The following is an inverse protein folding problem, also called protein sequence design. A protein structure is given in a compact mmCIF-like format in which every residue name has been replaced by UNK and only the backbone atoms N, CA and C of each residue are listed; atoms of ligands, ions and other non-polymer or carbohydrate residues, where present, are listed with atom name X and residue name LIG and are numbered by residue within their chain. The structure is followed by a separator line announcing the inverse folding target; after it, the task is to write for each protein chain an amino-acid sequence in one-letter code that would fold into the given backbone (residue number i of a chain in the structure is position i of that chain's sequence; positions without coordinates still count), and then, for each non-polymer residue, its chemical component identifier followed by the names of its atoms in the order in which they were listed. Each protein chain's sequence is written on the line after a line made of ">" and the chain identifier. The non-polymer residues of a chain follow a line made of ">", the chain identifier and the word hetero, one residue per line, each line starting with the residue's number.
data_IF_166123216639
#
_entry.id   IF_166123216639
#
_cell.length_a   1.000
_cell.length_b   1.000
_cell.length_c   1.000
_cell.angle_alpha   90.00
_cell.angle_beta   90.00
_cell.angle_gamma   90.00
#
_symmetry.space_group_name_H-M   'P 1'
#
loop_
_entity.id
_entity.type
_entity.pdbx_description
1 polymer ?
#
# COMPACT_ATOMS: atom_id res chain seq x y z
N UNK A 1 1.87 6.30 73.33
CA UNK A 1 2.22 5.45 72.05
C UNK A 1 3.87 6.53 71.58
N UNK A 2 4.87 5.69 71.78
CA UNK A 2 6.39 6.10 71.97
C UNK A 2 6.10 7.43 71.00
N UNK A 3 6.75 8.62 71.70
CA UNK A 3 7.42 9.54 70.63
C UNK A 3 8.21 9.42 69.47
N UNK A 4 9.20 8.54 69.50
CA UNK A 4 9.79 7.73 68.57
C UNK A 4 8.91 7.34 67.31
N UNK A 5 7.75 6.46 67.99
CA UNK A 5 7.12 5.16 67.13
C UNK A 5 6.52 6.45 66.26
N UNK A 6 5.56 7.85 66.75
CA UNK A 6 5.04 8.66 66.15
C UNK A 6 6.30 9.26 64.58
N UNK A 7 7.11 9.95 65.02
CA UNK A 7 7.98 10.05 63.99
C UNK A 7 8.28 9.16 62.77
N UNK A 8 8.38 8.41 63.31
CA UNK A 8 8.69 7.03 62.39
C UNK A 8 7.56 6.58 61.37
N UNK A 9 6.38 6.95 61.95
CA UNK A 9 4.80 6.84 61.43
C UNK A 9 5.01 7.93 60.50
N UNK A 10 5.45 9.53 61.08
CA UNK A 10 5.03 10.27 60.06
C UNK A 10 5.68 10.48 58.98
N UNK A 11 7.63 9.93 59.15
CA UNK A 11 8.35 9.36 58.23
C UNK A 11 7.85 8.81 57.17
N UNK A 12 7.29 7.44 57.26
CA UNK A 12 6.77 6.41 56.57
C UNK A 12 5.64 6.90 56.08
N UNK A 13 4.74 7.61 56.65
CA UNK A 13 3.68 8.28 55.76
C UNK A 13 4.24 9.25 54.53
N UNK A 14 5.00 10.15 55.23
CA UNK A 14 5.50 10.99 54.22
C UNK A 14 6.36 10.12 52.79
N UNK A 15 6.96 9.39 53.22
CA UNK A 15 7.86 8.33 52.36
C UNK A 15 6.91 8.02 51.09
N UNK A 16 5.76 6.83 51.82
CA UNK A 16 4.76 6.54 50.86
C UNK A 16 4.10 7.38 49.98
N UNK A 17 3.52 8.23 50.55
CA UNK A 17 3.02 9.02 49.82
C UNK A 17 3.59 10.31 48.60
N UNK A 18 5.51 10.54 48.99
CA UNK A 18 6.10 11.06 48.04
C UNK A 18 6.46 9.89 47.02
N UNK A 19 6.29 8.75 47.13
CA UNK A 19 7.04 7.35 46.41
C UNK A 19 5.79 7.13 45.51
N UNK A 20 4.70 7.06 45.70
CA UNK A 20 3.14 7.18 45.10
C UNK A 20 2.94 8.25 44.47
N UNK A 21 2.95 9.37 44.65
CA UNK A 21 2.84 10.03 43.68
C UNK A 21 3.96 10.32 42.49
N UNK A 22 5.12 10.27 43.00
CA UNK A 22 6.37 9.93 41.90
C UNK A 22 6.28 8.71 40.70
N UNK A 23 5.73 7.35 41.35
CA UNK A 23 5.29 6.07 40.60
C UNK A 23 4.10 6.53 39.68
N UNK A 24 2.63 7.66 40.22
CA UNK A 24 2.18 8.57 39.56
C UNK A 24 1.80 9.25 38.54
N UNK A 25 3.12 10.13 38.58
CA UNK A 25 4.04 10.88 37.50
C UNK A 25 4.61 10.06 36.43
N UNK A 26 5.45 9.13 36.87
CA UNK A 26 5.84 8.31 36.12
C UNK A 26 4.97 7.38 35.13
N UNK A 27 3.94 7.05 35.61
CA UNK A 27 2.93 6.17 34.98
C UNK A 27 2.15 7.00 33.98
N UNK A 28 1.68 8.40 34.52
CA UNK A 28 0.93 9.13 33.44
C UNK A 28 1.99 9.81 32.28
N UNK A 29 2.83 10.02 32.50
CA UNK A 29 4.06 10.41 31.67
C UNK A 29 4.63 9.25 30.43
N UNK A 30 4.69 8.10 31.08
CA UNK A 30 4.79 7.00 30.26
C UNK A 30 3.53 6.87 29.11
N UNK A 31 2.23 7.42 29.38
CA UNK A 31 1.22 6.98 28.27
C UNK A 31 1.28 8.37 27.18
N UNK A 32 1.88 9.28 27.27
CA UNK A 32 2.44 10.28 26.22
C UNK A 32 2.89 10.00 25.00
N UNK A 33 2.04 9.39 24.28
CA UNK A 33 2.30 9.38 22.41
C UNK A 33 2.63 10.80 21.88
N UNK A 34 3.93 10.66 21.83
CA UNK A 34 4.77 11.68 21.41
C UNK A 34 4.91 11.15 19.82
N UNK A 35 4.47 12.56 18.98
CA UNK A 35 5.05 12.04 17.16
C UNK A 35 6.38 12.01 17.00
N UNK A 36 6.92 11.03 16.54
CA UNK A 36 8.01 10.55 15.93
C UNK A 36 8.94 11.97 15.16
N UNK A 37 10.12 12.11 15.17
CA UNK A 37 10.64 12.85 14.14
C UNK A 37 11.65 11.97 13.53
N UNK A 38 11.31 12.35 12.32
CA UNK A 38 13.26 11.77 11.71
C UNK A 38 13.86 12.77 10.64
N UNK A 39 14.89 12.79 10.44
CA UNK A 39 15.75 13.46 9.65
C UNK A 39 15.84 12.80 8.34
N UNK A 40 15.93 11.41 8.68
CA UNK A 40 15.99 10.44 7.46
C UNK A 40 15.58 9.06 8.04
N UNK A 41 14.69 8.20 7.11
CA UNK A 41 14.59 6.73 7.60
C UNK A 41 15.29 5.88 6.29
N UNK A 42 16.00 4.97 6.34
CA UNK A 42 16.00 3.82 5.88
C UNK A 42 15.01 2.38 5.93
N UNK A 43 14.18 2.15 4.73
CA UNK A 43 13.05 0.95 4.87
C UNK A 43 13.06 0.87 3.85
N UNK A 44 12.33 -0.50 3.75
CA UNK A 44 11.82 -1.07 2.55
C UNK A 44 10.48 -0.84 2.19
N UNK A 45 9.79 -0.37 3.17
CA UNK A 45 8.32 -0.02 2.84
C UNK A 45 7.98 1.01 3.60
N UNK A 46 6.81 1.59 3.99
CA UNK A 46 5.96 2.60 4.73
C UNK A 46 4.67 2.18 3.79
N UNK A 47 3.42 1.98 5.47
CA UNK A 47 2.25 1.73 5.11
C UNK A 47 1.58 2.77 5.86
N UNK A 48 0.84 4.25 4.97
CA UNK A 48 -0.14 4.85 6.10
C UNK A 48 -1.61 3.81 6.26
N UNK A 49 -1.91 3.91 7.22
CA UNK A 49 -3.25 2.89 7.42
C UNK A 49 -4.49 3.52 7.99
N UNK A 50 -5.56 3.23 8.15
CA UNK A 50 -6.50 4.13 8.34
C UNK A 50 -6.75 3.20 10.13
N UNK A 51 -7.67 4.34 11.06
CA UNK A 51 -7.81 3.64 12.58
C UNK A 51 -8.11 2.52 12.69
N UNK A 52 -9.25 1.90 11.33
CA UNK A 52 -9.39 0.33 11.44
C UNK A 52 -8.11 -0.51 10.98
N UNK A 53 -7.14 -0.07 10.34
CA UNK A 53 -6.05 -0.71 9.77
C UNK A 53 -5.52 -0.92 8.72
N UNK A 54 -7.08 -0.81 7.57
CA UNK A 54 -6.87 -0.48 6.23
C UNK A 54 -5.89 0.35 5.69
N UNK A 55 -5.10 -0.04 4.38
CA UNK A 55 -4.10 0.65 4.09
C UNK A 55 -5.19 1.99 2.99
N UNK A 56 -4.35 3.00 3.20
CA UNK A 56 -4.47 4.72 2.32
C UNK A 56 -3.61 4.40 1.28
N UNK A 57 -2.28 4.40 2.09
CA UNK A 57 -1.61 4.59 0.75
C UNK A 57 0.01 3.72 1.01
N UNK A 58 0.69 2.96 0.25
CA UNK A 58 1.99 2.17 0.93
C UNK A 58 2.55 2.94 -0.41
N UNK A 59 4.43 3.16 0.75
CA UNK A 59 5.31 3.61 -0.35
C UNK A 59 6.57 2.23 -0.35
N UNK A 60 6.91 1.23 -1.53
CA UNK A 60 7.55 0.82 -1.16
C UNK A 60 8.75 0.09 -2.33
N UNK A 61 9.92 -0.64 -1.87
CA UNK A 61 11.00 -1.25 -2.83
C UNK A 61 9.97 -2.44 -3.60
N UNK A 62 10.77 -2.77 -4.53
CA UNK A 62 9.87 -3.83 -5.09
C UNK A 62 10.19 -5.20 -4.89
N UNK A 63 10.66 -5.67 -4.01
CA UNK A 63 10.07 -7.35 -3.15
C UNK A 63 8.91 -6.92 -2.33
N UNK A 64 9.29 -5.84 -1.79
CA UNK A 64 7.41 -5.67 -0.57
C UNK A 64 6.78 -4.64 -1.14
N UNK A 65 6.47 -4.54 -2.37
CA UNK A 65 5.35 -4.22 -3.54
C UNK A 65 4.32 -4.56 -2.71
N UNK A 66 3.17 -4.44 -2.77
CA UNK A 66 1.75 -4.70 -2.61
C UNK A 66 1.01 -5.15 -3.82
N UNK A 67 0.51 -6.25 -4.09
CA UNK A 67 -0.57 -6.42 -5.55
C UNK A 67 -1.45 -5.79 -4.61
N UNK A 68 -2.37 -5.72 -6.06
CA UNK A 68 -3.59 -5.64 -6.03
C UNK A 68 -4.88 -6.16 -5.04
N UNK A 69 -5.46 -5.03 -4.59
CA UNK A 69 -7.19 -5.04 -3.60
C UNK A 69 -7.80 -4.97 -4.17
N UNK A 70 -8.71 -5.43 -4.13
CA UNK A 70 -10.46 -4.50 -3.89
C UNK A 70 -11.18 -4.88 -2.62
N UNK A 71 -11.54 -3.88 -1.98
CA UNK A 71 -12.51 -4.18 -0.76
C UNK A 71 -11.80 -5.22 0.07
N UNK A 72 -10.33 -4.50 0.47
CA UNK A 72 -9.43 -5.52 1.53
C UNK A 72 -9.12 -7.02 1.11
N UNK A 73 -9.51 -7.05 0.08
CA UNK A 73 -8.75 -8.61 -0.26
C UNK A 73 -7.89 -8.56 -1.97
N UNK A 74 -6.71 -9.36 -2.09
CA UNK A 74 -5.97 -9.78 -3.18
C UNK A 74 -6.45 -9.68 -3.87
N UNK A 75 -5.98 -9.81 -5.18
CA UNK A 75 -6.74 -10.35 -6.57
C UNK A 75 -6.03 -9.95 -7.70
N UNK A 76 -6.11 -10.72 -8.55
CA UNK A 76 -5.38 -10.32 -10.18
C UNK A 76 -3.63 -11.24 -9.88
N UNK A 77 -3.06 -10.45 -9.32
CA UNK A 77 -1.55 -10.80 -9.38
C UNK A 77 -0.73 -10.65 -7.99
N UNK A 78 0.34 -11.18 -7.56
CA UNK A 78 0.99 -11.08 -5.93
C UNK A 78 1.93 -9.79 -6.35
N UNK A 79 2.07 -9.52 -4.92
CA UNK A 79 3.30 -8.25 -5.31
C UNK A 79 4.37 -8.53 -5.55
N UNK A 80 5.08 -7.77 -5.21
CA UNK A 80 6.58 -7.80 -5.46
C UNK A 80 7.31 -7.36 -6.95
N UNK A 81 6.82 -6.61 -7.43
CA UNK A 81 6.72 -6.44 -9.13
C UNK A 81 6.60 -4.88 -9.16
N UNK A 82 5.65 -3.57 -8.49
CA UNK A 82 5.90 -2.46 -9.00
C UNK A 82 5.89 -1.98 -7.86
N UNK A 83 7.49 -1.61 -7.97
CA UNK A 83 7.75 -0.33 -6.83
C UNK A 83 7.12 1.15 -7.09
N UNK A 84 7.24 1.32 -5.69
CA UNK A 84 6.38 2.89 -5.92
C UNK A 84 5.70 3.45 -4.61
N UNK A 85 4.65 3.75 -5.18
CA UNK A 85 3.52 4.28 -4.24
C UNK A 85 1.71 3.67 -4.63
N UNK A 86 1.45 3.60 -3.60
CA UNK A 86 0.27 2.24 -4.36
C UNK A 86 -1.24 3.18 -3.40
N UNK A 87 -2.03 3.68 -4.11
CA UNK A 87 -3.31 4.29 -3.17
C UNK A 87 -4.65 3.37 -3.22
N UNK A 88 -5.30 4.11 -1.67
CA UNK A 88 -6.49 3.13 -1.75
C UNK A 88 -7.92 3.99 -1.38
N UNK A 89 -8.65 3.91 -1.69
CA UNK A 89 -9.75 4.37 -1.25
C UNK A 89 -10.49 4.22 0.16
N UNK A 90 -11.77 4.47 0.63
CA UNK A 90 -12.16 4.54 1.82
C UNK A 90 -13.07 2.76 1.77
N UNK A 91 -12.82 2.65 0.83
CA UNK A 91 -13.26 0.94 0.50
C UNK A 91 -12.43 -0.29 0.54
N UNK A 92 -10.66 -0.02 1.04
CA UNK A 92 -10.02 -0.19 1.21
C UNK A 92 -9.58 -1.06 -0.49
N UNK A 93 -10.58 -0.86 -2.00
CA UNK A 93 -9.59 -0.64 -3.17
C UNK A 93 -8.27 -0.06 -3.44
N UNK A 94 -7.37 -0.42 -3.90
CA UNK A 94 -6.47 0.25 -4.72
C UNK A 94 -7.00 0.96 -6.11
N UNK A 95 -6.77 2.12 -6.21
CA UNK A 95 -7.25 3.74 -6.60
C UNK A 95 -5.66 3.93 -7.69
N UNK A 96 -5.19 3.44 -7.72
CA UNK A 96 -4.30 3.94 -9.17
C UNK A 96 -2.84 4.08 -8.13
N UNK A 97 -2.02 4.22 -8.65
CA UNK A 97 -0.45 4.54 -7.89
C UNK A 97 0.38 4.90 -8.59
N UNK A 98 1.60 5.77 -8.24
CA UNK A 98 2.78 5.60 -9.06
C UNK A 98 3.96 4.40 -8.84
N UNK A 99 4.18 3.92 -9.80
CA UNK A 99 5.22 2.95 -10.29
C UNK A 99 6.63 3.38 -11.52
N UNK A 100 7.54 2.72 -10.60
CA UNK A 100 8.90 2.75 -11.18
C UNK A 100 9.36 1.23 -11.31
N UNK A 101 10.32 0.93 -12.48
CA UNK A 101 10.82 0.19 -13.02
C UNK A 101 11.98 0.88 -13.72
N UNK A 102 13.00 -0.08 -13.82
CA UNK A 102 13.60 -0.33 -14.77
C UNK A 102 15.52 -1.37 -14.42
N UNK A 103 15.96 -1.81 -15.53
CA UNK A 103 17.14 -2.42 -15.38
C UNK A 103 17.82 -2.66 -16.50
N UNK A 104 19.27 -2.95 -16.60
CA UNK A 104 19.87 -3.18 -17.58
C UNK A 104 20.23 -4.80 -17.97
N UNK A 105 19.65 -5.84 -18.81
CA UNK A 105 19.84 -7.09 -18.91
C UNK A 105 21.50 -7.46 -19.10
N UNK A 106 21.70 -8.57 -18.79
CA UNK A 106 22.85 -9.05 -19.26
C UNK A 106 23.76 -9.27 -20.70
N UNK A 107 22.32 -9.33 -21.66
CA UNK A 107 22.63 -8.80 -22.84
C UNK A 107 23.34 -7.36 -22.83
N UNK A 108 23.05 -6.50 -22.28
CA UNK A 108 23.01 -5.10 -22.33
C UNK A 108 21.64 -4.03 -22.99
N UNK A 109 21.03 -4.89 -22.78
CA UNK A 109 19.51 -4.17 -23.29
C UNK A 109 19.23 -3.84 -21.78
N UNK A 110 18.20 -2.38 -21.92
CA UNK A 110 17.73 -1.82 -21.03
C UNK A 110 16.33 -1.97 -21.11
N UNK A 111 15.56 -2.19 -20.20
CA UNK A 111 13.90 -1.84 -19.72
C UNK A 111 13.93 -0.35 -19.10
N UNK A 112 13.13 0.21 -19.10
CA UNK A 112 12.34 1.40 -18.24
C UNK A 112 10.99 1.66 -18.38
N UNK A 113 10.35 1.81 -17.09
CA UNK A 113 8.94 1.96 -17.20
C UNK A 113 8.67 2.96 -15.55
N UNK A 114 7.85 3.95 -15.98
CA UNK A 114 7.77 5.18 -14.79
C UNK A 114 6.06 4.79 -15.49
N UNK A 115 4.93 5.37 -14.25
CA UNK A 115 3.66 5.53 -14.73
C UNK A 115 3.02 6.22 -13.25
N UNK A 116 2.23 6.83 -13.71
CA UNK A 116 1.27 7.69 -12.51
C UNK A 116 -0.19 7.47 -13.19
N UNK A 117 -1.16 6.55 -12.18
CA UNK A 117 -2.03 6.48 -12.65
C UNK A 117 -3.42 6.81 -11.45
N UNK A 118 -4.80 7.11 -12.07
CA UNK A 118 -5.77 7.02 -10.98
C UNK A 118 -6.96 5.84 -11.90
N UNK A 119 -7.60 5.22 -10.84
CA UNK A 119 -8.03 4.40 -11.45
C UNK A 119 -10.06 4.94 -11.14
N UNK A 120 -10.86 4.91 -12.11
CA UNK A 120 -12.16 4.72 -11.72
C UNK A 120 -12.50 3.84 -10.97
N UNK A 121 -13.55 4.22 -9.94
CA UNK A 121 -14.55 4.03 -8.54
C UNK A 121 -14.38 2.50 -9.11
N UNK A 122 -13.81 1.48 -8.39
CA UNK A 122 -14.14 -0.19 -9.19
C UNK A 122 -14.02 -0.54 -10.28
N UNK A 123 -12.82 -0.05 -10.93
CA UNK A 123 -12.56 -0.39 -12.40
C UNK A 123 -11.44 0.07 -12.50
N UNK A 124 -10.75 0.42 -13.61
CA UNK A 124 -9.07 0.04 -14.01
C UNK A 124 -8.86 1.85 -14.44
N UNK A 125 -7.39 2.31 -14.80
CA UNK A 125 -6.86 3.40 -14.71
C UNK A 125 -7.65 4.24 -15.86
N UNK A 126 -8.16 5.44 -15.61
CA UNK A 126 -8.90 6.29 -16.40
C UNK A 126 -8.00 7.40 -16.62
N UNK A 127 -7.71 8.00 -15.98
CA UNK A 127 -6.04 9.00 -16.11
C UNK A 127 -4.86 8.40 -16.11
N UNK A 128 -3.87 8.41 -16.58
CA UNK A 128 -2.45 8.43 -16.13
C UNK A 128 -1.29 8.88 -16.96
N UNK A 129 -0.31 8.74 -16.84
CA UNK A 129 0.70 9.48 -17.56
C UNK A 129 1.95 8.08 -17.31
N UNK A 130 1.99 7.42 -18.53
CA UNK A 130 3.45 6.71 -19.04
C UNK A 130 4.82 7.11 -19.72
N UNK A 131 5.76 6.30 -19.01
CA UNK A 131 6.59 6.41 -19.68
C UNK A 131 7.14 4.75 -19.90
N UNK A 132 7.02 4.39 -21.03
CA UNK A 132 7.99 2.99 -20.77
C UNK A 132 9.16 3.14 -22.43
N UNK A 133 10.26 2.44 -21.92
CA UNK A 133 11.54 2.22 -23.27
C UNK A 133 11.85 0.93 -22.99
N UNK A 134 12.02 -0.01 -24.58
CA UNK A 134 12.36 -1.00 -24.65
C UNK A 134 13.90 -0.67 -25.27
N UNK A 135 14.86 -0.34 -24.88
CA UNK A 135 16.24 -0.31 -25.78
C UNK A 135 16.47 0.61 -26.64
N UNK A 136 15.31 1.90 -26.40
CA UNK A 136 15.80 3.04 -27.25
C UNK A 136 14.09 3.35 -28.08
N UNK A 137 13.14 1.87 -27.93
CA UNK A 137 12.12 1.93 -28.52
C UNK A 137 10.85 2.49 -27.22
N UNK A 138 10.52 4.08 -27.76
CA UNK A 138 10.07 4.38 -26.46
C UNK A 138 9.02 4.93 -26.59
N UNK A 139 7.80 5.08 -25.58
CA UNK A 139 6.55 4.96 -25.33
C UNK A 139 6.18 6.10 -24.21
N UNK A 140 5.51 7.06 -24.72
CA UNK A 140 5.20 8.22 -23.25
C UNK A 140 3.95 8.97 -23.86
N UNK A 141 3.07 9.40 -23.26
CA UNK A 141 2.38 10.07 -22.73
C UNK A 141 1.52 10.39 -22.12
N UNK A 142 0.28 11.52 -22.50
CA UNK A 142 -0.60 11.28 -20.88
C UNK A 142 -2.16 10.33 -21.61
N UNK A 143 -2.77 9.32 -21.22
CA UNK A 143 -4.25 9.27 -21.36
C UNK A 143 -5.86 9.47 -20.59
N UNK A 144 -5.99 9.79 -21.06
CA UNK A 144 -7.88 9.96 -20.48
C UNK A 144 -8.36 8.49 -21.58
N UNK A 145 -8.75 7.55 -20.47
CA UNK A 145 -9.68 6.43 -21.45
C UNK A 145 -11.06 6.35 -20.50
N UNK A 146 -11.72 6.82 -21.73
CA UNK A 146 -13.30 6.68 -21.63
C UNK A 146 -13.31 5.29 -21.37
N UNK A 147 -13.73 4.83 -20.16
CA UNK A 147 -14.51 3.67 -19.73
C UNK A 147 -15.75 3.37 -19.31
N UNK A 148 -16.25 2.08 -19.89
CA UNK A 148 -17.51 2.26 -19.39
C UNK A 148 -17.90 1.60 -17.95
N UNK A 149 -19.24 1.57 -17.59
CA UNK A 149 -19.54 1.26 -15.63
C UNK A 149 -19.16 -0.11 -15.84
N UNK A 150 -18.97 -0.44 -14.84
CA UNK A 150 -18.79 -1.82 -14.92
C UNK A 150 -17.57 -2.18 -12.91
N UNK A 151 -18.05 -3.54 -12.75
CA UNK A 151 -16.86 -4.13 -11.59
C UNK A 151 -15.73 -4.59 -12.79
N UNK A 152 -14.78 -4.40 -11.76
CA UNK A 152 -13.38 -4.67 -11.76
C UNK A 152 -12.93 -6.02 -11.82
N UNK A 153 -14.09 -6.96 -10.63
CA UNK A 153 -13.83 -8.43 -10.29
C UNK A 153 -14.98 -9.11 -10.89
N UNK A 154 -16.21 -8.38 -11.77
CA UNK A 154 -16.74 -8.85 -12.74
C UNK A 154 -15.92 -9.26 -14.28
N UNK A 155 -15.09 -8.44 -14.57
CA UNK A 155 -13.83 -7.96 -15.71
C UNK A 155 -13.29 -9.34 -15.47
N UNK A 156 -12.40 -8.99 -14.46
CA UNK A 156 -11.55 -10.40 -14.29
C UNK A 156 -11.84 -11.73 -14.55
N UNK A 157 -13.18 -11.91 -13.70
CA UNK A 157 -13.50 -12.93 -13.53
C UNK A 157 -13.95 -13.74 -14.82
N UNK A 158 -14.90 -12.85 -15.81
CA UNK A 158 -14.88 -13.55 -17.33
C UNK A 158 -13.54 -13.54 -18.07
N UNK A 159 -12.19 -12.84 -18.00
CA UNK A 159 -11.24 -13.15 -18.25
C UNK A 159 -10.91 -14.49 -17.95
N UNK A 160 -10.89 -14.52 -16.79
CA UNK A 160 -9.89 -15.50 -16.29
C UNK A 160 -10.94 -17.55 -16.64
N UNK A 161 -12.69 -16.68 -16.93
CA UNK A 161 -13.58 -18.21 -16.91
C UNK A 161 -12.90 -18.09 -18.60
N UNK A 162 -12.58 -17.53 -19.36
CA UNK A 162 -12.05 -17.44 -20.95
C UNK A 162 -10.24 -18.18 -20.74
N UNK A 163 -9.21 -17.81 -20.09
CA UNK A 163 -8.28 -18.41 -20.31
C UNK A 163 -8.45 -19.94 -19.77
N UNK A 164 -9.52 -20.26 -18.82
CA UNK A 164 -9.56 -21.58 -18.13
C UNK A 164 -10.38 -22.54 -19.27
N UNK A 165 -11.38 -21.78 -20.01
CA UNK A 165 -12.04 -23.10 -21.09
C UNK A 165 -11.16 -22.96 -21.75
N UNK A 166 -9.91 -21.95 -22.19
CA UNK A 166 -9.38 -22.04 -23.50
C UNK A 166 -8.20 -22.23 -23.58
N UNK A 167 -7.27 -23.49 -24.18
CA UNK A 167 -5.78 -23.73 -24.53
C UNK A 167 -5.03 -22.69 -25.01
N UNK A 168 -3.86 -22.43 -24.47
CA UNK A 168 -2.65 -21.88 -24.84
C UNK A 168 -2.53 -21.61 -26.40
N UNK A 169 -3.27 -20.43 -27.23
CA UNK A 169 -3.16 -20.39 -28.60
C UNK A 169 -4.19 -19.19 -29.17
N UNK A 170 -3.91 -19.50 -30.58
CA UNK A 170 -4.70 -18.29 -31.49
C UNK A 170 -6.18 -18.24 -30.83
N UNK A 171 -7.12 -19.37 -30.45
CA UNK A 171 -8.54 -19.47 -29.91
C UNK A 171 -8.85 -18.05 -29.07
N UNK A 172 -7.57 -18.90 -27.71
CA UNK A 172 -7.59 -18.16 -26.39
C UNK A 172 -7.31 -16.62 -26.69
N UNK A 173 -6.56 -16.00 -27.76
CA UNK A 173 -6.54 -14.81 -28.04
C UNK A 173 -6.92 -14.28 -28.95
N UNK A 174 -7.62 -14.62 -29.91
CA UNK A 174 -8.96 -13.97 -30.36
C UNK A 174 -10.01 -14.11 -29.09
N UNK A 175 -10.65 -14.57 -28.91
CA UNK A 175 -11.07 -14.81 -27.53
C UNK A 175 -11.24 -13.64 -26.32
N UNK A 176 -10.03 -13.06 -25.99
CA UNK A 176 -9.52 -12.56 -24.86
C UNK A 176 -9.50 -11.13 -25.81
N UNK A 177 -9.11 -10.92 -27.26
CA UNK A 177 -9.49 -9.57 -27.55
C UNK A 177 -10.74 -9.36 -28.23
N UNK A 178 -12.23 -10.25 -28.48
CA UNK A 178 -12.98 -10.03 -28.37
C UNK A 178 -13.88 -9.14 -26.65
N UNK A 179 -13.39 -10.11 -25.90
CA UNK A 179 -13.58 -9.74 -24.36
C UNK A 179 -12.99 -8.07 -24.54
N UNK A 180 -11.82 -7.94 -24.72
CA UNK A 180 -11.34 -6.52 -24.36
C UNK A 180 -11.75 -5.04 -25.35
N UNK A 181 -12.79 -5.46 -26.62
CA UNK A 181 -13.32 -4.59 -27.20
C UNK A 181 -14.53 -4.66 -26.65
N UNK A 182 -15.25 -5.35 -25.52
CA UNK A 182 -16.54 -4.75 -25.05
C UNK A 182 -16.99 -4.38 -23.85
N UNK A 183 -15.46 -3.52 -23.51
CA UNK A 183 -15.55 -2.93 -22.21
C UNK A 183 -14.57 -1.62 -22.73
#
# INVERSE_FOLDING_TARGET
>A
MDAQLRRDVRFLKAYAFLTTAALGVLALSAFRQQKTRFTEIDVERINIVEPDGAYRMVISNRPRSIGPIYKGQPFGYPGGTRPGIIFFNDEGTENGGLTFSGKTGADGKYTASSGFSFDQFNQDQVLYFQYTDNNGTRRMGFTIADRADGDIMQLVKQRDSIVAATAEGAARTQALQQWAQQR
#
